data_IF_994425586804
#
_entry.id   IF_994425586804
#
_cell.length_a   1.000
_cell.length_b   1.000
_cell.length_c   1.000
_cell.angle_alpha   90.00
_cell.angle_beta   90.00
_cell.angle_gamma   90.00
#
_symmetry.space_group_name_H-M   'P 1'
#
loop_
_entity.id
_entity.type
_entity.pdbx_description
1 polymer ?
#
# COMPACT_ATOMS: atom_id res chain seq x y z
N UNK A 1 16.14 0.24 -8.26
CA UNK A 1 15.12 -1.26 -8.14
C UNK A 1 13.37 -0.88 -8.67
N UNK A 2 13.02 -1.88 -9.02
CA UNK A 2 11.52 -1.81 -9.28
C UNK A 2 11.14 -2.27 -8.48
N UNK A 3 9.85 -1.08 -7.58
CA UNK A 3 9.23 -1.67 -6.28
C UNK A 3 7.61 -1.32 -6.71
N UNK A 4 7.14 -2.23 -6.33
CA UNK A 4 5.23 -1.97 -6.54
C UNK A 4 5.05 -2.00 -5.09
N UNK A 5 4.50 -0.97 -4.84
CA UNK A 5 3.48 -0.62 -3.35
C UNK A 5 2.39 -1.02 -3.45
N UNK A 6 1.03 -1.86 -2.72
CA UNK A 6 0.01 -1.89 -2.91
C UNK A 6 -0.32 -1.65 -1.87
N UNK A 7 -1.18 -0.50 -1.56
CA UNK A 7 -1.69 0.34 -0.41
C UNK A 7 -3.02 0.30 -0.10
N UNK A 8 -3.90 0.67 0.80
CA UNK A 8 -5.00 0.64 0.85
C UNK A 8 -5.59 2.11 0.74
N UNK A 9 -6.88 2.16 0.60
CA UNK A 9 -7.55 3.21 0.58
C UNK A 9 -8.03 3.84 2.61
N UNK A 10 -8.29 4.67 2.14
CA UNK A 10 -7.83 5.81 3.94
C UNK A 10 -9.87 6.11 4.21
N UNK A 11 -9.72 5.43 4.98
CA UNK A 11 -10.98 6.25 6.06
C UNK A 11 -11.19 7.76 6.17
N UNK A 12 -10.27 8.39 6.03
CA UNK A 12 -9.58 9.66 6.09
C UNK A 12 -9.43 10.22 4.74
N UNK A 13 -10.13 11.00 4.51
CA UNK A 13 -9.49 11.62 3.21
C UNK A 13 -9.67 13.20 3.34
N UNK A 14 -8.66 13.69 2.12
CA UNK A 14 -8.60 15.19 1.92
C UNK A 14 -9.37 15.73 1.39
N UNK A 15 -10.62 15.83 1.54
CA UNK A 15 -11.63 16.85 0.77
C UNK A 15 -11.92 18.05 1.16
N UNK A 16 -12.03 18.68 -0.05
CA UNK A 16 -12.07 19.77 0.19
C UNK A 16 -13.26 20.67 0.33
N UNK A 17 -13.14 21.98 1.42
CA UNK A 17 -14.55 22.60 2.23
C UNK A 17 -15.92 22.31 1.08
N UNK A 18 -16.78 21.96 1.49
CA UNK A 18 -18.06 21.84 0.74
C UNK A 18 -18.46 21.24 -0.79
N UNK A 19 -17.54 20.42 -0.82
CA UNK A 19 -17.71 19.48 -2.02
C UNK A 19 -18.68 18.48 -1.68
N UNK A 20 -19.72 18.02 -2.38
CA UNK A 20 -20.32 16.66 -1.80
C UNK A 20 -19.40 15.81 -1.81
N UNK A 21 -19.25 14.16 -1.17
CA UNK A 21 -18.51 13.09 -0.79
C UNK A 21 -19.68 12.37 -1.25
N UNK A 22 -19.62 11.25 -2.23
CA UNK A 22 -20.01 10.67 -2.41
C UNK A 22 -20.56 9.00 -1.75
N UNK A 23 -21.80 8.10 -1.63
CA UNK A 23 -22.01 7.06 -0.65
C UNK A 23 -21.87 6.03 -1.93
N UNK A 24 -21.45 4.89 -1.33
CA UNK A 24 -21.71 3.73 -1.73
C UNK A 24 -22.82 3.41 -3.11
N UNK A 25 -23.93 3.62 -2.78
CA UNK A 25 -25.10 4.02 -4.00
C UNK A 25 -24.79 4.71 -4.93
N UNK A 26 -23.98 5.86 -4.41
CA UNK A 26 -23.92 6.60 -5.69
C UNK A 26 -22.97 6.38 -7.03
N UNK A 27 -21.58 5.50 -6.23
CA UNK A 27 -20.27 5.19 -6.65
C UNK A 27 -20.86 4.01 -7.66
N UNK A 28 -21.81 2.81 -6.99
CA UNK A 28 -22.35 1.48 -7.54
C UNK A 28 -23.03 2.27 -8.37
N UNK A 29 -24.13 3.01 -8.94
CA UNK A 29 -24.78 3.61 -10.05
C UNK A 29 -24.19 4.37 -11.05
N UNK A 30 -22.79 5.07 -10.48
CA UNK A 30 -22.16 5.48 -11.98
C UNK A 30 -20.95 5.60 -12.07
N UNK A 31 -20.05 5.24 -13.22
CA UNK A 31 -18.98 5.40 -13.69
C UNK A 31 -18.10 6.57 -12.94
N UNK A 32 -16.82 6.23 -12.85
CA UNK A 32 -16.01 7.13 -12.25
C UNK A 32 -15.89 8.17 -12.64
N UNK A 33 -15.86 8.58 -14.02
CA UNK A 33 -15.76 9.40 -14.67
C UNK A 33 -16.98 10.40 -15.20
N UNK A 34 -18.80 9.58 -15.38
CA UNK A 34 -19.70 10.47 -14.80
C UNK A 34 -19.84 11.08 -13.60
N UNK A 35 -18.90 10.88 -12.39
CA UNK A 35 -19.09 11.25 -11.19
C UNK A 35 -18.36 12.81 -11.61
N UNK A 36 -16.96 12.26 -12.11
CA UNK A 36 -16.03 13.51 -12.26
C UNK A 36 -16.57 14.73 -13.17
N UNK A 37 -17.26 14.29 -13.91
CA UNK A 37 -18.32 15.37 -14.74
C UNK A 37 -19.52 15.92 -14.05
N UNK A 38 -19.73 15.82 -12.79
CA UNK A 38 -20.78 16.55 -11.93
C UNK A 38 -19.92 17.61 -12.06
N UNK A 39 -21.02 18.55 -12.08
CA UNK A 39 -21.13 20.36 -12.28
C UNK A 39 -20.08 20.45 -10.30
N UNK A 40 -19.08 21.27 -10.62
CA UNK A 40 -18.38 21.22 -9.28
C UNK A 40 -16.99 20.52 -8.78
N UNK A 41 -17.44 19.32 -9.15
CA UNK A 41 -16.76 17.90 -8.68
C UNK A 41 -15.33 18.18 -8.70
N UNK A 42 -14.58 18.04 -7.90
CA UNK A 42 -13.07 18.03 -8.44
C UNK A 42 -12.52 16.61 -8.30
N UNK A 43 -11.86 16.51 -9.11
CA UNK A 43 -10.85 15.72 -9.96
C UNK A 43 -9.29 15.51 -8.97
N UNK A 44 -9.33 14.32 -8.02
CA UNK A 44 -8.03 14.66 -7.17
C UNK A 44 -7.61 13.25 -7.33
N UNK A 45 -5.83 13.51 -7.74
CA UNK A 45 -5.32 12.18 -7.63
C UNK A 45 -5.72 11.67 -6.22
N UNK A 46 -5.41 10.15 -6.63
CA UNK A 46 -5.24 9.09 -5.17
C UNK A 46 -4.42 9.40 -4.00
N UNK A 47 -3.84 9.72 -4.28
CA UNK A 47 -2.16 10.27 -3.48
C UNK A 47 -2.63 11.66 -2.86
N UNK A 48 -3.35 12.34 -3.09
CA UNK A 48 -3.94 13.32 -2.60
C UNK A 48 -5.28 13.55 -2.00
N UNK A 49 -5.88 12.44 -2.34
CA UNK A 49 -7.29 12.01 -1.77
C UNK A 49 -7.22 11.11 -0.33
N UNK A 50 -6.65 10.19 -0.20
CA UNK A 50 -5.98 9.13 0.81
C UNK A 50 -5.26 9.96 1.93
N UNK A 51 -5.62 10.61 3.03
CA UNK A 51 -5.03 11.28 3.83
C UNK A 51 -5.42 10.09 5.05
N UNK A 52 -3.80 10.38 6.04
CA UNK A 52 -3.58 9.08 7.02
C UNK A 52 -2.39 8.71 7.59
N UNK A 53 -2.24 8.47 8.60
CA UNK A 53 -0.55 8.62 9.17
C UNK A 53 -0.07 7.52 7.98
N UNK A 54 -0.88 6.63 7.98
CA UNK A 54 0.54 5.33 7.09
C UNK A 54 0.52 5.76 5.66
N UNK A 55 -0.55 6.83 5.02
CA UNK A 55 -0.67 7.07 3.55
C UNK A 55 1.16 8.20 3.45
N UNK A 56 0.82 9.34 4.65
CA UNK A 56 1.94 10.29 4.79
C UNK A 56 3.54 9.26 4.77
N UNK A 57 3.48 8.42 5.61
CA UNK A 57 5.05 7.70 5.92
C UNK A 57 5.10 7.05 4.86
N UNK A 58 4.02 6.39 3.88
CA UNK A 58 4.24 6.09 3.01
C UNK A 58 4.80 6.88 1.74
N UNK A 59 4.17 7.99 1.57
CA UNK A 59 4.43 9.11 0.61
C UNK A 59 5.44 9.54 0.86
N UNK A 60 6.76 9.43 1.88
CA UNK A 60 7.71 10.36 2.00
C UNK A 60 8.49 9.22 1.59
N UNK A 61 8.38 7.77 2.18
CA UNK A 61 9.43 6.39 1.46
C UNK A 61 9.30 6.58 -0.07
N UNK A 62 8.02 6.80 -0.56
CA UNK A 62 8.25 6.72 -2.41
C UNK A 62 9.10 7.82 -2.23
N UNK A 63 8.91 8.70 -1.94
CA UNK A 63 9.47 10.01 -2.27
C UNK A 63 11.11 10.07 -2.36
N UNK A 64 11.50 9.48 -1.39
CA UNK A 64 13.11 8.81 -1.03
C UNK A 64 13.47 7.55 -1.83
N UNK A 65 12.61 6.86 -1.64
CA UNK A 65 12.82 5.61 -2.92
C UNK A 65 13.49 6.23 -4.31
N UNK A 66 12.47 7.13 -4.72
CA UNK A 66 12.60 7.77 -5.95
C UNK A 66 13.47 8.72 -6.19
N UNK A 67 14.12 9.49 -5.32
CA UNK A 67 14.93 10.24 -5.28
C UNK A 67 16.54 9.97 -5.51
N UNK A 68 16.89 8.00 -5.13
CA UNK A 68 17.76 7.31 -5.03
C UNK A 68 17.66 6.93 -5.95
N UNK A 69 17.11 7.00 -7.03
CA UNK A 69 16.82 6.13 -8.49
C UNK A 69 16.03 5.22 -8.46
N UNK A 70 15.29 4.48 -7.70
CA UNK A 70 14.63 3.14 -7.53
C UNK A 70 12.95 3.56 -8.29
N UNK A 71 12.57 2.60 -9.47
CA UNK A 71 11.31 3.14 -9.66
C UNK A 71 10.33 2.53 -9.50
N UNK A 72 8.76 3.29 -8.64
CA UNK A 72 8.28 2.66 -7.70
C UNK A 72 6.87 3.32 -8.37
N UNK A 73 5.87 1.89 -8.54
CA UNK A 73 4.83 1.94 -9.31
C UNK A 73 4.02 1.84 -7.10
N UNK A 74 2.94 2.71 -7.69
CA UNK A 74 2.23 2.79 -6.06
C UNK A 74 0.65 2.47 -7.07
N UNK A 75 0.02 1.43 -6.17
CA UNK A 75 -1.80 1.32 -6.72
C UNK A 75 -2.18 1.59 -5.09
N UNK A 76 -3.79 1.74 -5.55
CA UNK A 76 -4.35 1.39 -3.81
C UNK A 76 -5.32 0.70 -4.14
N UNK A 77 -5.82 -0.11 -3.19
CA UNK A 77 -7.05 -1.07 -2.99
C UNK A 77 -8.38 -0.40 -2.18
N UNK A 78 -8.98 -0.06 -3.21
CA UNK A 78 -10.28 0.89 -3.01
C UNK A 78 -11.65 0.32 -3.23
N UNK A 79 -12.22 -0.07 -1.82
CA UNK A 79 -13.03 -0.34 -1.02
C UNK A 79 -15.24 0.48 -2.44
N UNK A 80 -14.40 1.36 -2.83
CA UNK A 80 -15.25 2.22 -3.95
C UNK A 80 -14.75 2.39 -5.48
N UNK A 81 -13.50 2.27 -5.83
CA UNK A 81 -12.74 2.28 -6.84
C UNK A 81 -12.07 0.96 -7.34
N UNK A 82 -12.13 -0.14 -6.75
CA UNK A 82 -10.83 -1.52 -6.91
C UNK A 82 -10.02 -1.03 -6.91
N UNK A 83 -8.85 -1.35 -7.89
CA UNK A 83 -7.23 -1.12 -8.27
C UNK A 83 -7.35 -0.01 -8.45
N UNK A 84 -6.58 1.42 -7.62
CA UNK A 84 -6.22 2.45 -8.91
C UNK A 84 -4.69 2.85 -8.40
N UNK A 85 -4.29 3.25 -9.07
CA UNK A 85 -2.59 4.26 -9.79
C UNK A 85 -2.92 5.05 -9.00
N UNK A 86 -1.69 5.49 -8.54
CA UNK A 86 -1.49 6.62 -7.12
C UNK A 86 -1.98 8.31 -7.59
N UNK A 87 -1.74 8.45 -9.10
CA UNK A 87 -2.33 9.42 -10.00
C UNK A 87 -3.94 9.62 -10.39
N UNK A 88 -4.39 8.40 -10.44
CA UNK A 88 -5.78 8.21 -10.57
C UNK A 88 -6.50 8.96 -10.00
N UNK A 89 -7.18 10.43 -10.85
CA UNK A 89 -8.13 11.27 -10.30
C UNK A 89 -9.23 10.51 -10.28
N UNK A 90 -9.90 10.95 -8.84
CA UNK A 90 -10.86 9.86 -8.22
C UNK A 90 -12.15 11.57 -7.33
N UNK A 91 -13.08 11.48 -7.57
CA UNK A 91 -14.12 12.40 -6.73
C UNK A 91 -14.04 11.77 -5.17
N UNK A 92 -14.20 12.57 -4.78
CA UNK A 92 -14.56 12.60 -2.96
C UNK A 92 -15.37 11.35 -3.01
N UNK A 93 -15.03 10.97 -2.04
CA UNK A 93 -15.97 9.40 -1.67
C UNK A 93 -16.29 8.86 -0.42
N UNK A 94 -16.92 7.99 0.15
CA UNK A 94 -16.94 7.56 1.98
C UNK A 94 -17.56 5.73 1.68
N UNK A 95 -16.44 5.55 0.91
CA UNK A 95 -16.74 3.86 1.38
C UNK A 95 -15.06 3.24 1.55
N UNK A 96 -15.66 2.11 2.66
CA UNK A 96 -14.35 1.81 3.00
C UNK A 96 -14.55 0.26 3.76
N UNK A 97 -13.99 -1.05 3.58
CA UNK A 97 -14.28 -2.30 4.09
C UNK A 97 -14.76 -2.53 5.63
N UNK A 98 -14.13 -1.32 6.46
CA UNK A 98 -14.37 -1.78 7.72
C UNK A 98 -15.59 -1.91 8.13
N UNK A 99 -16.62 -1.38 7.72
CA UNK A 99 -18.10 -2.07 7.93
C UNK A 99 -18.79 -3.05 7.38
N UNK A 100 -18.26 -3.49 6.53
CA UNK A 100 -18.65 -4.71 5.84
C UNK A 100 -18.17 -6.24 6.70
N UNK A 101 -19.23 -6.91 6.23
CA UNK A 101 -18.76 -8.52 6.73
C UNK A 101 -17.70 -9.31 5.69
N UNK A 102 -17.65 -10.45 6.31
CA UNK A 102 -16.34 -10.97 5.93
C UNK A 102 -17.29 -11.56 4.01
N UNK A 103 -18.57 -11.81 3.98
CA UNK A 103 -18.88 -12.09 2.62
C UNK A 103 -19.59 -11.02 1.91
N UNK A 104 -19.84 -9.69 2.55
CA UNK A 104 -19.94 -8.55 1.77
C UNK A 104 -18.54 -7.71 1.47
N UNK A 105 -17.23 -7.96 1.72
CA UNK A 105 -16.25 -7.68 1.26
C UNK A 105 -15.87 -8.49 0.06
N UNK A 106 -16.81 -10.13 -0.04
CA UNK A 106 -15.63 -10.82 -0.74
C UNK A 106 -16.68 -10.64 -2.27
N UNK A 107 -18.02 -9.95 -2.44
CA UNK A 107 -19.20 -10.05 -3.00
C UNK A 107 -18.41 -8.62 -4.10
N UNK A 108 -18.04 -7.48 -2.78
CA UNK A 108 -18.05 -6.46 -3.49
C UNK A 108 -16.87 -6.59 -3.84
N UNK A 109 -15.28 -7.30 -3.60
CA UNK A 109 -14.11 -7.23 -4.13
C UNK A 109 -14.16 -8.00 -5.68
N UNK A 110 -15.02 -9.06 -5.80
CA UNK A 110 -15.03 -9.59 -6.73
C UNK A 110 -16.13 -8.96 -7.62
N UNK A 111 -17.00 -8.30 -7.50
CA UNK A 111 -17.21 -6.84 -8.57
C UNK A 111 -16.91 -5.72 -8.99
N UNK A 112 -16.01 -5.68 -8.24
CA UNK A 112 -14.57 -4.71 -8.18
C UNK A 112 -13.60 -5.18 -8.86
N UNK A 113 -13.47 -6.64 -8.94
CA UNK A 113 -12.32 -7.11 -10.17
C UNK A 113 -11.18 -7.47 -9.19
N UNK A 114 -10.90 -6.68 -7.77
CA UNK A 114 -9.83 -6.36 -7.25
C UNK A 114 -8.58 -7.81 -6.88
N UNK A 115 -8.98 -9.21 -6.43
CA UNK A 115 -7.78 -9.90 -6.99
C UNK A 115 -7.46 -9.98 -8.07
N UNK A 116 -8.05 -10.16 -9.38
CA UNK A 116 -7.38 -10.04 -10.69
C UNK A 116 -6.80 -9.14 -11.03
N UNK A 117 -7.25 -7.89 -10.76
CA UNK A 117 -6.14 -6.49 -11.08
C UNK A 117 -4.74 -6.68 -10.53
N UNK A 118 -4.87 -7.11 -9.56
CA UNK A 118 -3.65 -7.01 -8.31
C UNK A 118 -2.67 -8.46 -9.11
N UNK A 119 -3.67 -9.31 -9.55
CA UNK A 119 -2.71 -10.49 -10.29
C UNK A 119 -2.17 -10.23 -11.17
N UNK A 120 -2.71 -9.07 -12.23
CA UNK A 120 -2.01 -8.65 -13.09
C UNK A 120 -0.69 -7.77 -13.27
N UNK A 121 -0.97 -7.02 -12.44
CA UNK A 121 0.14 -6.04 -11.71
C UNK A 121 0.98 -6.74 -11.17
N UNK A 122 1.11 -7.82 -10.67
CA UNK A 122 1.98 -8.60 -9.68
C UNK A 122 2.91 -9.45 -11.03
N UNK A 123 2.71 -9.83 -12.07
CA UNK A 123 2.80 -11.23 -13.04
C UNK A 123 3.24 -10.29 -14.55
N UNK A 124 2.85 -9.04 -14.21
CA UNK A 124 3.52 -8.42 -15.60
C UNK A 124 5.02 -9.05 -15.86
N UNK A 125 4.84 -8.70 -17.61
CA UNK A 125 6.12 -9.50 -18.18
C UNK A 125 7.66 -8.73 -17.70
N UNK A 126 7.86 -7.54 -17.41
CA UNK A 126 8.95 -6.86 -16.55
C UNK A 126 8.61 -6.85 -15.00
N UNK A 127 8.92 -7.72 -14.19
CA UNK A 127 8.54 -8.26 -12.58
C UNK A 127 9.33 -7.31 -12.37
N UNK A 128 8.69 -7.15 -10.99
CA UNK A 128 9.43 -6.35 -10.14
C UNK A 128 10.30 -6.73 -9.33
N UNK A 129 11.28 -6.13 -8.39
CA UNK A 129 12.45 -6.77 -7.66
C UNK A 129 11.70 -7.26 -6.44
N UNK A 130 10.34 -5.84 -6.13
CA UNK A 130 9.55 -6.34 -4.53
C UNK A 130 8.70 -5.77 -4.75
N UNK A 131 7.53 -6.16 -3.80
CA UNK A 131 6.33 -6.10 -3.91
C UNK A 131 5.84 -5.50 -2.73
N UNK A 132 5.48 -4.53 -2.11
CA UNK A 132 5.58 -4.19 -0.71
C UNK A 132 3.35 -4.33 -0.43
N UNK A 133 2.91 -5.56 0.00
CA UNK A 133 1.56 -4.56 0.27
C UNK A 133 1.21 -4.48 1.51
N UNK A 134 0.95 -3.09 1.99
CA UNK A 134 0.96 -2.56 3.39
C UNK A 134 -0.37 -1.92 3.55
N UNK A 135 -1.44 -3.45 3.58
CA UNK A 135 -2.31 -3.26 4.21
C UNK A 135 -3.27 -4.31 5.22
N UNK A 136 -4.10 -3.50 5.53
CA UNK A 136 -5.35 -3.90 6.78
C UNK A 136 -5.41 -5.56 6.36
N UNK A 137 -6.16 -6.29 7.44
CA UNK A 137 -7.15 -7.75 7.74
C UNK A 137 -7.94 -7.58 6.24
N UNK A 138 -8.80 -6.91 6.46
CA UNK A 138 -10.17 -6.50 5.26
C UNK A 138 -9.71 -6.89 4.04
N UNK A 139 -8.85 -6.20 3.44
CA UNK A 139 -8.13 -5.40 2.44
C UNK A 139 -7.27 -6.46 2.09
N UNK A 140 -5.93 -7.42 2.60
CA UNK A 140 -5.78 -9.02 2.25
C UNK A 140 -7.12 -9.60 2.01
N UNK A 141 -8.18 -9.77 2.59
CA UNK A 141 -9.28 -10.48 2.24
C UNK A 141 -9.49 -10.33 0.93
N UNK A 142 -9.98 -8.63 0.45
CA UNK A 142 -10.39 -8.52 -0.71
C UNK A 142 -9.87 -8.67 -1.65
N UNK A 143 -8.10 -8.50 -1.58
CA UNK A 143 -7.34 -9.21 -2.77
C UNK A 143 -7.21 -10.32 -3.08
N UNK A 144 -7.71 -11.34 -1.98
CA UNK A 144 -7.68 -13.42 -1.98
C UNK A 144 -5.89 -13.02 -1.86
N UNK A 145 -4.84 -12.72 -0.84
CA UNK A 145 -3.43 -12.53 -0.39
C UNK A 145 -2.91 -13.60 -0.72
N UNK A 146 -3.45 -14.96 -0.99
CA UNK A 146 -3.06 -16.04 -0.89
C UNK A 146 -2.87 -16.52 -2.51
N UNK A 147 -4.07 -16.06 -3.20
CA UNK A 147 -3.95 -16.45 -4.65
C UNK A 147 -2.81 -15.23 -5.57
N UNK A 148 -2.93 -13.81 -5.28
CA UNK A 148 -2.37 -12.72 -5.28
C UNK A 148 -0.44 -13.00 -5.41
N UNK A 149 -0.30 -13.97 -3.87
CA UNK A 149 1.22 -14.08 -3.64
C UNK A 149 1.61 -15.54 -4.62
N UNK A 150 0.78 -16.32 -5.11
CA UNK A 150 1.44 -17.40 -5.86
C UNK A 150 1.17 -16.98 -7.31
N UNK A 151 0.71 -15.73 -7.38
CA UNK A 151 1.18 -14.88 -8.92
C UNK A 151 2.26 -14.74 -8.86
N UNK A 152 3.18 -14.34 -7.44
CA UNK A 152 4.73 -13.38 -8.00
C UNK A 152 5.63 -14.39 -8.76
N UNK A 153 6.27 -13.62 -9.73
CA UNK A 153 7.36 -14.43 -10.31
C UNK A 153 8.41 -14.58 -8.91
N UNK A 154 9.30 -15.87 -9.15
CA UNK A 154 10.23 -16.10 -8.41
C UNK A 154 11.16 -15.30 -7.63
N UNK A 155 11.89 -14.52 -8.86
CA UNK A 155 12.67 -13.30 -8.83
C UNK A 155 12.11 -12.24 -7.75
N UNK A 156 10.66 -12.23 -7.51
CA UNK A 156 10.32 -10.88 -6.99
C UNK A 156 9.94 -11.37 -5.65
N UNK A 157 10.46 -10.64 -4.73
CA UNK A 157 10.82 -10.73 -3.05
C UNK A 157 9.39 -9.74 -2.89
N UNK A 158 7.69 -10.56 -2.13
CA UNK A 158 7.12 -10.48 -1.40
C UNK A 158 7.19 -9.65 -0.10
N UNK A 159 6.58 -8.79 0.33
CA UNK A 159 6.66 -8.24 1.54
C UNK A 159 5.44 -8.34 2.24
N UNK A 160 4.71 -9.17 3.12
CA UNK A 160 3.19 -9.00 3.74
C UNK A 160 3.79 -8.42 5.23
N UNK A 161 2.64 -7.81 5.70
CA UNK A 161 2.87 -7.37 7.38
C UNK A 161 1.66 -8.86 8.30
N UNK A 162 2.33 -8.75 9.35
CA UNK A 162 1.63 -10.18 9.77
C UNK A 162 0.92 -10.88 9.31
N UNK A 163 1.33 -12.01 8.63
CA UNK A 163 1.04 -12.68 7.42
C UNK A 163 2.15 -14.18 7.38
N UNK A 164 2.44 -13.97 8.57
CA UNK A 164 3.25 -15.28 9.11
C UNK A 164 2.91 -16.31 8.24
N UNK A 165 2.15 -17.04 8.53
CA UNK A 165 1.23 -18.25 7.83
C UNK A 165 1.26 -18.57 6.19
N UNK A 166 0.94 -17.27 5.52
CA UNK A 166 1.41 -16.66 4.34
C UNK A 166 2.81 -16.79 3.63
N UNK A 167 3.53 -16.17 4.35
CA UNK A 167 5.03 -16.14 3.99
C UNK A 167 5.82 -17.41 4.70
N UNK A 168 5.02 -18.27 5.56
CA UNK A 168 6.18 -19.53 5.40
C UNK A 168 5.25 -20.43 4.73
N UNK A 169 4.87 -20.36 3.20
CA UNK A 169 4.70 -21.41 2.38
C UNK A 169 5.73 -21.17 1.04
N UNK A 170 6.24 -19.63 0.83
CA UNK A 170 6.36 -19.11 -0.11
C UNK A 170 8.13 -19.09 0.04
N UNK A 171 9.18 -18.91 -0.56
CA UNK A 171 10.54 -19.08 -0.15
C UNK A 171 10.98 -17.52 -0.57
N UNK A 172 10.20 -16.61 -1.55
CA UNK A 172 10.66 -15.45 -1.66
C UNK A 172 9.61 -14.62 -0.95
N UNK A 173 8.62 -14.75 -0.26
CA UNK A 173 7.93 -13.94 0.48
C UNK A 173 7.96 -14.07 2.00
N UNK A 174 8.21 -12.58 2.72
CA UNK A 174 7.99 -12.07 3.93
C UNK A 174 7.11 -11.66 4.32
N UNK A 175 6.97 -12.23 6.03
CA UNK A 175 5.98 -11.35 7.00
C UNK A 175 6.79 -10.61 7.78
N UNK A 176 6.33 -9.26 7.99
CA UNK A 176 6.77 -8.19 8.67
C UNK A 176 6.12 -8.29 10.10
N UNK A 177 5.99 -8.29 11.22
CA UNK A 177 5.33 -8.05 12.22
C UNK A 177 4.62 -6.74 12.61
N UNK A 178 3.76 -6.41 12.24
CA UNK A 178 3.31 -4.98 12.51
C UNK A 178 1.85 -4.60 13.54
N UNK A 179 2.10 -5.17 14.86
CA UNK A 179 1.67 -5.54 16.15
C UNK A 179 1.82 -4.10 17.21
N UNK A 180 0.79 -4.00 17.64
CA UNK A 180 0.63 -3.38 19.28
C UNK A 180 2.15 -3.42 20.11
N UNK A 181 2.44 -4.59 20.14
CA UNK A 181 3.81 -4.42 20.78
C UNK A 181 4.98 -3.85 20.13
N UNK A 182 4.73 -4.15 18.57
CA UNK A 182 5.95 -2.89 18.01
C UNK A 182 5.31 -1.57 18.22
N UNK A 183 4.23 -1.47 18.34
CA UNK A 183 4.01 0.04 18.08
C UNK A 183 4.30 0.94 19.85
N UNK A 184 4.50 0.42 20.89
CA UNK A 184 5.11 0.46 21.89
C UNK A 184 6.47 0.86 21.67
N UNK A 185 7.27 0.26 20.94
CA UNK A 185 8.92 -0.29 21.02
C UNK A 185 9.03 1.29 20.23
N UNK A 186 8.07 2.04 19.17
CA UNK A 186 8.76 2.97 18.02
C UNK A 186 7.86 4.51 18.39
N UNK A 187 7.17 4.33 19.19
CA UNK A 187 6.74 5.33 20.18
C UNK A 187 5.36 5.77 18.83
N UNK A 188 4.86 4.61 18.11
CA UNK A 188 4.03 5.05 17.47
C UNK A 188 2.39 4.45 17.39
N UNK A 189 1.64 4.39 16.87
CA UNK A 189 0.46 3.52 16.30
C UNK A 189 0.30 2.76 15.68
N UNK A 190 -0.35 1.12 16.17
CA UNK A 190 -0.03 0.07 15.22
C UNK A 190 -0.56 0.27 13.93
N UNK A 191 -1.20 1.32 13.47
CA UNK A 191 -1.87 1.84 12.37
C UNK A 191 -0.53 2.61 11.25
N UNK A 192 0.51 2.76 11.95
CA UNK A 192 1.10 3.78 11.01
C UNK A 192 2.40 2.87 11.15
N UNK A 193 2.37 1.71 11.75
CA UNK A 193 4.00 1.18 11.66
C UNK A 193 4.33 0.72 9.99
N UNK A 194 3.26 -0.10 9.43
CA UNK A 194 3.90 -0.48 8.14
C UNK A 194 3.90 0.73 6.98
N UNK A 195 4.05 1.62 7.44
CA UNK A 195 4.66 3.02 6.79
C UNK A 195 5.99 3.75 7.58
N UNK A 196 5.76 3.48 8.36
CA UNK A 196 7.37 3.39 9.17
C UNK A 196 8.51 2.67 8.71
N UNK A 197 7.70 1.38 8.96
CA UNK A 197 8.82 0.14 8.10
C UNK A 197 9.33 0.07 6.23
N UNK A 198 8.34 1.14 5.79
CA UNK A 198 8.90 1.72 4.56
C UNK A 198 9.32 2.76 4.37
N UNK A 199 9.44 3.62 5.53
CA UNK A 199 10.20 4.85 5.57
C UNK A 199 11.93 4.10 6.03
N UNK A 200 11.68 3.25 6.89
CA UNK A 200 12.93 2.54 7.34
C UNK A 200 13.91 1.73 5.78
N UNK A 201 13.24 1.05 5.44
CA UNK A 201 13.83 0.79 3.87
C UNK A 201 14.03 1.86 3.03
N UNK A 202 13.20 2.70 2.68
CA UNK A 202 13.67 3.83 1.93
C UNK A 202 14.87 4.91 2.86
N UNK A 203 15.09 4.68 3.92
CA UNK A 203 16.52 5.15 4.41
C UNK A 203 17.42 4.40 4.23
N UNK A 204 17.30 3.36 4.58
CA UNK A 204 18.07 2.22 4.14
C UNK A 204 18.25 2.58 2.67
N UNK A 205 17.80 2.91 1.55
CA UNK A 205 18.11 2.45 0.05
C UNK A 205 18.68 3.65 0.07
N UNK A 206 18.74 5.10 0.88
CA UNK A 206 19.37 6.20 0.93
C UNK A 206 20.84 6.09 1.22
N UNK A 207 21.13 5.44 2.46
CA UNK A 207 22.64 4.82 3.06
C UNK A 207 23.04 4.11 1.66
N UNK A 208 22.59 3.54 0.70
CA UNK A 208 23.26 2.79 -0.14
C UNK A 208 23.14 1.67 -0.01
N UNK A 209 21.99 1.00 0.70
CA UNK A 209 22.05 -0.83 1.24
C UNK A 209 21.35 -1.06 0.15
N UNK A 210 21.46 -2.38 -0.93
CA UNK A 210 20.57 -3.16 -1.42
C UNK A 210 20.54 -4.38 -0.72
N UNK A 211 19.12 -4.91 -0.97
CA UNK A 211 18.75 -6.47 0.18
C UNK A 211 19.66 -7.51 -0.79
N UNK A 212 20.29 -8.40 -0.50
CA UNK A 212 20.96 -9.72 -1.48
C UNK A 212 19.67 -10.43 -1.34
N UNK A 213 18.88 -10.63 0.15
CA UNK A 213 18.06 -11.76 0.12
C UNK A 213 16.28 -11.25 0.98
N UNK A 214 15.21 -11.87 0.67
CA UNK A 214 14.24 -11.85 1.16
C UNK A 214 14.69 -11.61 3.08
N UNK A 215 15.55 -12.75 3.44
CA UNK A 215 15.85 -12.13 4.97
C UNK A 215 16.48 -11.02 5.34
N UNK A 216 17.42 -10.02 4.52
CA UNK A 216 17.97 -9.23 4.69
C UNK A 216 16.72 -8.01 4.53
N UNK A 217 16.34 -8.15 3.26
CA UNK A 217 15.28 -7.39 3.06
C UNK A 217 14.03 -6.80 4.50
N UNK A 218 13.80 -8.26 4.84
CA UNK A 218 12.76 -7.94 6.12
C UNK A 218 13.34 -7.28 7.27
N UNK A 219 14.69 -7.52 7.37
CA UNK A 219 15.36 -6.63 8.35
C UNK A 219 15.51 -5.28 7.83
N UNK A 220 15.44 -4.79 6.80
CA UNK A 220 15.55 -3.38 6.62
C UNK A 220 14.15 -2.89 6.51
N UNK A 221 13.48 -3.38 6.90
CA UNK A 221 12.00 -2.77 7.21
C UNK A 221 11.99 -2.83 8.79
N UNK A 222 12.49 -4.05 9.10
CA UNK A 222 12.09 -3.51 10.74
C UNK A 222 13.38 -2.66 11.57
N UNK A 223 14.17 -2.67 11.19
CA UNK A 223 15.57 -1.91 11.67
C UNK A 223 15.84 -0.27 11.06
N UNK A 224 15.30 0.82 12.27
CA UNK A 224 16.13 2.22 11.87
C UNK A 224 17.23 2.19 11.12
N UNK A 225 17.67 2.64 10.26
CA UNK A 225 18.52 3.55 8.96
C UNK A 225 19.30 4.44 10.07
N UNK A 226 20.82 3.20 10.47
CA UNK A 226 21.73 4.19 10.92
C UNK A 226 22.04 4.99 11.24
N UNK A 227 21.61 6.50 11.46
CA UNK A 227 22.33 7.95 11.37
C UNK A 227 23.60 7.58 11.36
N UNK A 228 23.94 7.62 10.10
CA UNK A 228 25.39 8.32 10.50
C UNK A 228 25.54 10.09 10.75
N UNK A 229 25.45 10.20 12.40
CA UNK A 229 25.45 11.39 12.44
C UNK A 229 26.24 11.46 13.74
N UNK A 230 27.36 11.53 13.38
CA UNK A 230 28.44 11.61 14.67
C UNK A 230 29.87 10.48 14.64
N UNK A 231 30.32 10.74 13.65
CA UNK A 231 32.06 10.29 13.34
C UNK A 231 32.41 11.67 12.75
N UNK A 232 32.20 12.54 13.16
CA UNK A 232 33.61 13.91 11.87
C UNK A 232 34.12 14.75 13.59
N UNK A 233 34.38 13.77 14.83
CA UNK A 233 35.01 14.85 15.24
C UNK A 233 36.82 14.55 14.86
N UNK A 234 37.58 15.43 14.04
CA UNK A 234 38.76 16.17 13.57
C UNK A 234 38.10 17.52 13.43
#
# INVERSE_FOLDING_TARGET
>A
MRLLIIDQCSGSKAVPRGVEVFDVNEIDSASRDELLDREGMPAIPARKLYDGRQQRYIDSAVDQLREVGDTVDRYYVSAGFGVVDERTELPPYNVTFAEMTSSEIDNRASDLGISNDIVELVSATDPYDIVVFALGADYYRACDITRVLDALSETTTGVVFNREEDAAKRANVVSVPARTEQADEYGSIVVALKGVYLTHFAGHRNAGTVPATPAELKELFFTDPVEQTGLSDF
#
